data_IF_293439957164
#
_entry.id   IF_293439957164
#
_cell.length_a   1.000
_cell.length_b   1.000
_cell.length_c   1.000
_cell.angle_alpha   90.00
_cell.angle_beta   90.00
_cell.angle_gamma   90.00
#
_symmetry.space_group_name_H-M   'P 1'
#
loop_
_entity.id
_entity.type
_entity.pdbx_description
1 polymer ?
#
# COMPACT_ATOMS: atom_id res chain seq x y z
N UNK A 1 27.65 7.30 84.24
CA UNK A 1 26.71 7.84 85.00
C UNK A 1 25.91 9.05 84.28
N UNK A 2 24.63 8.95 84.08
CA UNK A 2 23.43 9.53 83.76
C UNK A 2 23.29 10.86 82.55
N UNK A 3 23.11 10.44 81.29
CA UNK A 3 21.15 11.08 80.86
C UNK A 3 21.14 12.59 81.24
N UNK A 4 20.58 13.19 80.20
CA UNK A 4 19.06 12.57 79.63
C UNK A 4 19.19 13.74 78.19
N UNK A 5 18.37 13.42 76.74
CA UNK A 5 17.12 13.86 76.94
C UNK A 5 17.79 15.45 75.59
N UNK A 6 17.40 15.28 74.29
CA UNK A 6 15.84 15.65 73.91
C UNK A 6 16.08 16.37 72.22
N UNK A 7 15.57 16.08 71.52
CA UNK A 7 14.87 17.15 70.37
C UNK A 7 14.87 17.14 69.20
N UNK A 8 13.74 16.81 68.53
CA UNK A 8 13.43 17.14 67.02
C UNK A 8 13.51 16.37 65.49
N UNK A 9 12.26 15.51 65.76
CA UNK A 9 11.94 14.78 64.48
C UNK A 9 11.50 15.94 63.47
N UNK A 10 11.90 16.68 62.27
CA UNK A 10 11.22 17.06 60.99
C UNK A 10 11.01 15.46 60.31
N UNK A 11 9.93 14.89 59.70
CA UNK A 11 9.61 13.90 59.41
C UNK A 11 9.43 14.83 57.81
N UNK A 12 10.02 15.24 56.55
CA UNK A 12 9.14 15.56 55.24
C UNK A 12 7.80 15.01 54.98
N UNK A 13 6.64 15.35 54.99
CA UNK A 13 5.44 14.97 54.32
C UNK A 13 5.52 14.70 52.81
N UNK A 14 6.28 13.73 52.21
CA UNK A 14 6.01 13.76 50.15
C UNK A 14 4.43 13.27 49.83
N UNK A 15 3.68 14.38 49.67
CA UNK A 15 2.05 14.07 49.36
C UNK A 15 2.44 13.01 47.78
N UNK A 16 2.02 11.88 47.56
CA UNK A 16 2.07 10.72 46.44
C UNK A 16 0.71 11.74 45.29
N UNK A 17 1.28 12.29 44.94
CA UNK A 17 -0.16 12.45 43.37
C UNK A 17 -0.13 10.71 43.05
N UNK A 18 -1.22 10.68 43.14
CA UNK A 18 -1.91 9.78 42.17
C UNK A 18 -2.23 10.47 41.31
N UNK A 19 -2.06 10.02 40.27
CA UNK A 19 -2.26 10.57 38.60
C UNK A 19 -2.92 9.21 37.81
N UNK A 20 -3.68 8.92 38.00
CA UNK A 20 -4.80 7.91 37.19
C UNK A 20 -5.37 8.72 35.97
N UNK A 21 -5.03 9.39 35.19
CA UNK A 21 -6.06 9.86 33.95
C UNK A 21 -5.79 9.24 32.41
N UNK A 22 -6.37 8.00 32.31
CA UNK A 22 -6.29 7.04 30.89
C UNK A 22 -6.19 8.04 29.52
N UNK A 23 -5.35 8.56 29.22
CA UNK A 23 -5.21 8.49 27.74
C UNK A 23 -6.15 7.85 26.93
N UNK A 24 -7.40 8.63 26.20
CA UNK A 24 -8.55 8.21 25.22
C UNK A 24 -7.62 7.87 23.84
N UNK A 25 -7.00 7.00 23.54
CA UNK A 25 -6.21 6.80 22.04
C UNK A 25 -7.47 6.94 21.25
N UNK A 26 -7.39 7.75 20.41
CA UNK A 26 -8.19 8.00 19.31
C UNK A 26 -8.40 6.91 18.32
N UNK A 27 -9.81 6.52 17.89
CA UNK A 27 -9.47 5.35 17.10
C UNK A 27 -9.50 5.58 15.89
N UNK A 28 -8.76 6.55 15.11
CA UNK A 28 -7.93 6.67 13.93
C UNK A 28 -7.07 5.26 14.13
N UNK A 29 -6.71 4.73 13.15
CA UNK A 29 -5.59 4.09 12.81
C UNK A 29 -4.29 5.24 12.34
N UNK A 30 -3.45 4.98 13.01
CA UNK A 30 -2.16 5.31 13.03
C UNK A 30 -1.42 5.31 11.05
N UNK A 31 -1.75 6.34 10.60
CA UNK A 31 -1.27 5.71 8.94
C UNK A 31 0.27 5.41 9.16
N UNK A 32 1.40 5.76 10.17
CA UNK A 32 2.58 5.56 10.16
C UNK A 32 2.87 3.81 10.76
N UNK A 33 1.78 3.09 11.63
CA UNK A 33 1.49 1.95 12.73
C UNK A 33 2.29 0.99 11.40
N UNK A 34 2.77 -0.08 11.47
CA UNK A 34 3.41 -1.62 11.33
C UNK A 34 1.31 -1.68 10.54
N UNK A 35 0.59 -2.19 11.68
CA UNK A 35 -0.51 -2.71 11.26
C UNK A 35 -1.41 -2.03 10.36
N UNK A 36 -1.34 -0.63 10.19
CA UNK A 36 -1.92 0.17 8.98
C UNK A 36 -1.07 -0.36 7.84
N UNK A 37 -0.17 -0.49 7.87
CA UNK A 37 0.69 -0.93 6.66
C UNK A 37 0.75 -1.91 6.13
N UNK A 38 0.40 -3.10 7.00
CA UNK A 38 0.32 -4.72 6.71
C UNK A 38 -0.85 -4.76 6.16
N UNK A 39 -2.26 -3.73 6.56
CA UNK A 39 -3.58 -3.87 6.14
C UNK A 39 -3.77 -3.16 4.69
N UNK A 40 -2.76 -2.14 4.65
CA UNK A 40 -2.87 -2.01 2.87
C UNK A 40 -2.20 -2.39 2.12
N UNK A 41 -1.45 -3.45 2.39
CA UNK A 41 -0.55 -3.95 1.54
C UNK A 41 -1.40 -5.20 1.26
N UNK A 42 -1.97 -5.80 2.27
CA UNK A 42 -2.56 -7.24 2.10
C UNK A 42 -4.34 -6.60 0.89
N UNK A 43 -4.49 -5.65 1.33
CA UNK A 43 -5.92 -4.60 0.16
C UNK A 43 -5.61 -4.44 -0.70
N UNK A 44 -4.44 -3.84 -0.94
CA UNK A 44 -4.02 -3.35 -2.54
C UNK A 44 -3.69 -4.67 -3.01
N UNK A 45 -2.86 -5.99 -2.63
CA UNK A 45 -2.54 -7.18 -3.28
C UNK A 45 -3.74 -7.60 -3.35
N UNK A 46 -4.92 -7.88 -2.88
CA UNK A 46 -6.08 -8.37 -3.19
C UNK A 46 -6.70 -7.85 -3.97
N UNK A 47 -6.69 -6.53 -3.99
CA UNK A 47 -7.69 -5.84 -5.23
C UNK A 47 -6.65 -6.41 -6.76
N UNK A 48 -5.52 -6.11 -6.69
CA UNK A 48 -4.74 -6.69 -7.66
C UNK A 48 -4.36 -7.58 -8.61
N UNK A 49 -4.91 -9.01 -7.34
CA UNK A 49 -5.39 -10.02 -7.96
C UNK A 49 -6.80 -10.28 -8.37
N UNK A 50 -7.79 -9.58 -7.79
CA UNK A 50 -9.24 -9.71 -8.26
C UNK A 50 -9.38 -8.86 -9.69
N UNK A 51 -8.32 -8.20 -9.82
CA UNK A 51 -8.25 -7.09 -11.72
C UNK A 51 -8.22 -8.18 -12.18
N UNK A 52 -6.94 -9.54 -11.59
CA UNK A 52 -5.63 -9.76 -12.56
C UNK A 52 -7.32 -11.09 -13.41
N UNK A 53 -8.07 -11.57 -12.04
CA UNK A 53 -9.06 -12.71 -12.26
C UNK A 53 -10.21 -12.27 -13.21
N UNK A 54 -10.65 -11.13 -13.22
CA UNK A 54 -11.64 -10.38 -13.23
C UNK A 54 -11.58 -9.29 -14.85
N UNK A 55 -10.68 -9.52 -15.66
CA UNK A 55 -9.67 -8.35 -15.71
C UNK A 55 -10.62 -8.05 -17.20
N UNK A 56 -11.60 -8.87 -18.00
CA UNK A 56 -12.46 -8.36 -18.66
C UNK A 56 -13.29 -7.68 -18.17
N UNK A 57 -14.13 -7.95 -17.09
CA UNK A 57 -15.13 -7.13 -16.35
C UNK A 57 -14.92 -5.54 -15.81
N UNK A 58 -13.33 -5.72 -14.94
CA UNK A 58 -12.72 -4.76 -14.94
C UNK A 58 -12.46 -3.97 -15.74
N UNK A 59 -12.00 -4.17 -16.67
CA UNK A 59 -11.96 -3.00 -17.96
C UNK A 59 -12.20 -3.49 -18.99
N UNK A 60 -13.65 -3.60 -19.32
CA UNK A 60 -14.58 -3.10 -20.06
C UNK A 60 -15.81 -3.09 -19.28
N UNK A 61 -16.48 -1.12 -20.34
CA UNK A 61 -17.82 -1.31 -20.13
C UNK A 61 -19.02 -1.54 -21.32
N UNK A 62 -20.00 -1.93 -20.73
CA UNK A 62 -20.63 -2.71 -22.08
C UNK A 62 -22.26 -1.73 -21.60
N UNK A 63 -22.62 -0.96 -22.83
CA UNK A 63 -23.81 -0.42 -22.73
C UNK A 63 -25.22 -1.85 -23.15
N UNK A 64 -26.36 -0.75 -22.72
CA UNK A 64 -27.33 -1.61 -22.35
C UNK A 64 -27.84 -2.52 -23.62
N UNK A 65 -27.15 -2.17 -25.14
CA UNK A 65 -27.55 -2.20 -26.40
C UNK A 65 -26.45 -3.62 -26.74
N UNK A 66 -25.62 -4.29 -25.72
CA UNK A 66 -24.46 -5.31 -25.99
C UNK A 66 -23.31 -4.83 -26.67
N UNK A 67 -23.07 -3.26 -26.87
CA UNK A 67 -21.65 -2.95 -27.55
C UNK A 67 -20.89 -3.12 -26.16
N UNK A 68 -19.65 -3.19 -26.12
CA UNK A 68 -18.66 -3.15 -24.82
C UNK A 68 -17.56 -2.65 -25.32
N UNK A 69 -17.05 -1.51 -24.73
CA UNK A 69 -15.54 -0.72 -24.84
C UNK A 69 -14.86 -1.11 -23.97
N UNK A 70 -13.44 -0.83 -24.20
CA UNK A 70 -12.34 -1.19 -23.39
C UNK A 70 -12.17 -0.08 -22.47
N UNK A 71 -11.96 -0.24 -20.90
CA UNK A 71 -11.67 0.72 -20.18
C UNK A 71 -10.43 0.54 -19.79
N UNK A 72 -8.99 0.46 -20.20
CA UNK A 72 -7.97 0.35 -19.68
C UNK A 72 -7.56 1.52 -18.65
N UNK A 73 -8.18 2.68 -18.42
CA UNK A 73 -7.41 3.24 -17.33
C UNK A 73 -8.03 3.08 -16.05
N UNK A 74 -8.90 1.97 -16.30
CA UNK A 74 -9.32 1.60 -14.88
C UNK A 74 -8.22 0.33 -13.75
N UNK A 75 -7.25 0.15 -14.64
CA UNK A 75 -5.96 -0.07 -14.24
C UNK A 75 -5.25 0.39 -13.68
N UNK A 76 -5.05 2.06 -13.36
CA UNK A 76 -4.52 3.13 -12.71
C UNK A 76 -5.35 2.78 -11.41
N UNK A 77 -6.39 2.56 -11.40
CA UNK A 77 -7.47 3.06 -9.90
C UNK A 77 -6.94 1.66 -9.39
N UNK A 78 -6.66 0.14 -9.36
CA UNK A 78 -6.01 -0.29 -9.34
C UNK A 78 -4.62 -0.55 -8.48
N UNK A 79 -3.75 0.29 -9.32
CA UNK A 79 -2.00 0.55 -9.03
C UNK A 79 -2.15 1.40 -7.93
N UNK A 80 -3.39 2.28 -7.36
CA UNK A 80 -3.25 3.06 -6.45
C UNK A 80 -2.82 4.49 -7.29
N UNK A 81 -3.17 4.85 -8.60
CA UNK A 81 -2.59 5.99 -9.31
C UNK A 81 -3.23 7.00 -8.99
N UNK A 82 -5.01 7.08 -9.06
CA UNK A 82 -5.94 7.52 -9.29
C UNK A 82 -6.81 8.58 -7.91
N UNK A 83 -6.03 7.73 -6.63
CA UNK A 83 -6.27 8.16 -5.50
C UNK A 83 -5.77 8.22 -4.16
N UNK A 84 -5.36 9.56 -3.66
CA UNK A 84 -4.81 9.53 -2.45
C UNK A 84 -5.02 8.68 -1.52
N UNK A 85 -6.30 8.24 -1.28
CA UNK A 85 -6.97 7.29 -0.58
C UNK A 85 -6.45 5.74 -0.77
N UNK A 86 -6.26 5.30 -1.67
CA UNK A 86 -6.03 3.60 -2.11
C UNK A 86 -5.41 3.27 -1.45
N UNK A 87 -5.30 2.01 -1.29
CA UNK A 87 -4.07 1.09 -0.31
C UNK A 87 -2.88 0.81 -1.00
N UNK A 88 -2.42 1.53 -2.46
CA UNK A 88 -1.42 1.22 -2.50
C UNK A 88 -0.56 2.80 -3.08
N UNK A 89 -1.52 3.51 -2.74
CA UNK A 89 -0.96 4.88 -3.06
C UNK A 89 0.27 5.16 -2.28
N UNK A 90 1.34 5.86 -2.61
CA UNK A 90 2.55 5.86 -2.30
C UNK A 90 2.94 4.59 -1.71
N UNK A 91 3.28 3.60 -2.41
CA UNK A 91 3.38 2.42 -1.65
C UNK A 91 5.28 2.79 -1.22
N UNK A 92 5.62 2.99 -2.45
CA UNK A 92 7.41 3.24 -2.03
C UNK A 92 7.72 4.13 -0.14
N UNK A 93 6.61 4.82 -0.76
CA UNK A 93 6.94 5.54 1.21
C UNK A 93 6.73 4.34 2.35
N UNK A 94 5.62 3.34 2.07
CA UNK A 94 5.14 2.69 2.99
C UNK A 94 6.57 1.66 2.88
N UNK A 95 7.00 1.70 1.97
CA UNK A 95 8.30 0.03 2.11
C UNK A 95 9.78 0.83 2.46
N UNK A 96 10.26 2.37 2.42
CA UNK A 96 11.07 2.50 2.64
C UNK A 96 11.35 2.26 4.68
N UNK A 97 9.84 2.23 4.96
CA UNK A 97 9.35 2.81 6.76
C UNK A 97 9.97 1.02 6.94
N UNK A 98 9.46 0.11 5.85
CA UNK A 98 9.71 -1.07 6.47
C UNK A 98 11.00 -1.99 6.13
N UNK A 99 11.49 -0.89 5.44
CA UNK A 99 12.85 -1.55 5.33
C UNK A 99 14.24 -1.42 6.56
N UNK A 100 13.48 -0.45 7.20
CA UNK A 100 13.89 -0.36 8.72
C UNK A 100 13.65 -1.09 9.55
N UNK A 101 12.79 -2.05 9.27
CA UNK A 101 12.50 -3.33 10.11
C UNK A 101 12.80 -4.60 10.02
N UNK A 102 13.59 -4.49 8.64
CA UNK A 102 14.53 -6.11 8.14
C UNK A 102 15.60 -6.47 8.49
N UNK A 103 15.79 -7.34 9.11
CA UNK A 103 16.90 -7.86 10.11
C UNK A 103 18.11 -8.38 9.48
N UNK A 104 17.43 -8.79 8.26
CA UNK A 104 18.55 -9.58 7.62
C UNK A 104 18.87 -9.22 5.94
N UNK A 105 20.20 -9.12 5.95
CA UNK A 105 20.57 -8.79 4.64
C UNK A 105 19.97 -9.18 2.94
N UNK A 106 19.50 -10.59 3.11
CA UNK A 106 19.23 -11.16 1.99
C UNK A 106 17.36 -10.91 1.94
N UNK A 107 16.19 -10.43 3.02
CA UNK A 107 15.53 -9.84 2.89
C UNK A 107 15.56 -8.40 2.05
N UNK A 108 16.75 -7.53 3.11
CA UNK A 108 16.87 -6.33 2.26
C UNK A 108 17.18 -6.11 1.28
N UNK A 109 18.24 -7.13 0.52
CA UNK A 109 18.41 -7.12 -1.06
C UNK A 109 16.56 -7.64 -2.01
N UNK A 110 15.52 -8.73 -1.08
CA UNK A 110 14.86 -8.73 -1.89
C UNK A 110 14.18 -7.59 -1.94
N UNK A 111 13.49 -6.73 -0.99
CA UNK A 111 12.72 -5.84 -0.62
C UNK A 111 13.09 -4.73 -1.64
N UNK A 112 14.63 -4.41 -1.86
CA UNK A 112 15.13 -3.71 -3.25
C UNK A 112 14.70 -3.91 -4.23
N UNK A 113 14.88 -4.99 -4.63
CA UNK A 113 14.66 -5.73 -6.01
C UNK A 113 13.18 -5.38 -6.12
N UNK A 114 12.56 -6.30 -5.18
CA UNK A 114 10.84 -5.86 -5.42
C UNK A 114 10.24 -4.66 -5.65
N UNK A 115 10.75 -3.65 -5.05
CA UNK A 115 10.73 -2.13 -5.27
C UNK A 115 10.99 -1.47 -6.96
N UNK A 116 12.27 -1.91 -7.18
CA UNK A 116 12.70 -1.65 -8.29
C UNK A 116 11.70 -2.02 -8.96
N UNK A 117 10.78 -3.52 -9.29
CA UNK A 117 9.99 -4.03 -9.80
C UNK A 117 9.03 -3.67 -10.19
N UNK A 118 8.44 -3.18 -8.99
CA UNK A 118 7.06 -2.69 -8.39
C UNK A 118 7.14 -1.25 -9.07
N UNK A 119 8.43 -0.20 -8.75
CA UNK A 119 8.14 1.27 -9.60
C UNK A 119 8.03 1.11 -10.88
N UNK A 120 8.92 0.27 -11.61
CA UNK A 120 9.21 0.05 -13.13
C UNK A 120 7.66 -0.58 -13.87
N UNK A 121 7.10 -1.64 -13.39
CA UNK A 121 5.94 -2.56 -13.67
C UNK A 121 4.80 -1.49 -13.73
N UNK A 122 4.72 -1.10 -12.24
CA UNK A 122 3.25 -0.12 -12.12
C UNK A 122 3.02 1.17 -13.23
N UNK A 123 4.63 1.43 -13.31
CA UNK A 123 4.61 3.01 -14.16
C UNK A 123 4.46 2.42 -15.59
N UNK A 124 4.82 1.82 -15.98
CA UNK A 124 4.99 0.85 -16.90
C UNK A 124 3.37 0.11 -17.45
N UNK A 125 2.50 -0.27 -16.55
CA UNK A 125 1.43 -1.16 -16.82
C UNK A 125 0.50 0.31 -17.13
N UNK A 126 0.23 1.39 -15.98
CA UNK A 126 -0.35 3.07 -16.24
C UNK A 126 -0.06 3.43 -17.68
N UNK A 127 1.38 3.80 -17.88
CA UNK A 127 1.44 4.54 -19.26
C UNK A 127 0.74 3.59 -20.30
N UNK A 128 0.69 2.55 -20.27
CA UNK A 128 0.51 1.38 -21.47
C UNK A 128 -1.28 1.29 -21.47
N UNK A 129 -1.83 1.82 -20.08
CA UNK A 129 -3.40 1.77 -19.59
C UNK A 129 -3.89 3.19 -20.29
N UNK A 130 -3.18 4.09 -19.86
CA UNK A 130 -3.39 5.64 -20.61
C UNK A 130 -2.93 5.76 -21.88
N UNK A 131 -2.19 5.09 -22.53
CA UNK A 131 -2.16 5.06 -24.01
C UNK A 131 -3.50 4.63 -24.71
N UNK A 132 -3.80 3.46 -23.57
CA UNK A 132 -4.80 2.49 -24.61
C UNK A 132 -5.55 3.46 -24.64
N UNK A 133 -6.01 4.20 -23.83
CA UNK A 133 -7.81 4.96 -23.09
C UNK A 133 -7.73 5.80 -24.42
N UNK A 134 -7.22 6.23 -25.46
CA UNK A 134 -6.73 7.09 -25.99
C UNK A 134 -6.61 6.76 -27.69
N UNK A 135 -6.64 5.14 -27.58
CA UNK A 135 -5.75 4.47 -28.87
C UNK A 135 -6.74 4.86 -30.03
N UNK A 136 -8.15 4.61 -29.92
CA UNK A 136 -9.30 5.07 -30.82
C UNK A 136 -9.14 6.53 -31.58
N UNK A 137 -8.90 7.33 -30.80
CA UNK A 137 -8.99 8.96 -31.30
C UNK A 137 -7.33 9.20 -31.66
N UNK A 138 -6.29 8.48 -31.17
CA UNK A 138 -5.57 8.65 -32.51
C UNK A 138 -5.35 8.40 -33.90
N UNK A 139 -4.46 9.35 -34.88
CA UNK A 139 -4.28 8.85 -36.46
C UNK A 139 -3.47 7.25 -36.15
N UNK A 140 -4.24 6.59 -37.39
CA UNK A 140 -3.79 5.33 -37.36
C UNK A 140 -4.39 4.15 -36.29
N UNK A 141 -5.16 4.91 -35.26
CA UNK A 141 -5.29 4.01 -33.81
C UNK A 141 -6.84 2.76 -34.48
N UNK A 142 -6.80 2.71 -32.97
CA UNK A 142 -8.46 1.39 -33.36
C UNK A 142 -8.57 0.55 -32.65
N UNK A 143 -9.45 -0.11 -32.31
CA UNK A 143 -9.89 -1.61 -31.44
C UNK A 143 -8.71 -2.33 -31.46
N UNK A 144 -8.05 -2.66 -32.42
CA UNK A 144 -6.95 -3.44 -32.25
C UNK A 144 -5.76 -2.96 -31.43
N UNK A 145 -5.60 -1.46 -31.42
CA UNK A 145 -3.86 -0.69 -30.71
C UNK A 145 -4.79 -0.56 -29.54
N UNK A 146 -6.06 -0.05 -29.34
CA UNK A 146 -6.50 -0.39 -27.91
C UNK A 146 -5.97 -1.65 -27.27
N UNK A 147 -6.36 -2.74 -27.99
CA UNK A 147 -6.41 -4.10 -27.49
C UNK A 147 -4.95 -4.46 -27.23
N UNK A 148 -4.21 -4.23 -28.34
CA UNK A 148 -2.50 -4.20 -27.89
C UNK A 148 -2.10 -3.54 -26.64
N UNK A 149 -2.18 -2.26 -26.54
CA UNK A 149 -1.64 -1.77 -25.25
C UNK A 149 -2.45 -2.22 -23.86
N UNK A 150 -3.82 -2.38 -24.02
CA UNK A 150 -4.85 -3.00 -22.80
C UNK A 150 -3.67 -4.50 -22.52
N UNK A 151 -3.12 -4.99 -23.59
CA UNK A 151 -2.62 -6.74 -23.00
C UNK A 151 -1.47 -6.40 -22.52
N UNK A 152 -0.65 -5.47 -23.05
CA UNK A 152 1.10 -5.05 -22.42
C UNK A 152 0.08 -4.21 -21.19
N UNK A 153 -0.39 -3.94 -20.66
CA UNK A 153 -0.88 -3.14 -19.27
C UNK A 153 -1.00 -4.13 -18.63
N UNK A 154 -1.59 -5.67 -18.92
CA UNK A 154 -2.10 -6.47 -18.17
C UNK A 154 -0.85 -7.50 -17.72
N UNK A 155 -0.08 -7.17 -18.84
CA UNK A 155 1.31 -8.14 -18.76
C UNK A 155 2.51 -7.29 -17.48
N UNK A 156 2.33 -5.81 -17.86
CA UNK A 156 2.68 -5.20 -16.82
C UNK A 156 2.74 -5.20 -15.35
N UNK A 157 1.15 -5.42 -15.34
CA UNK A 157 0.32 -5.40 -13.83
C UNK A 157 0.21 -6.82 -13.20
N UNK A 158 0.44 -8.14 -14.02
CA UNK A 158 1.31 -9.22 -13.82
C UNK A 158 2.27 -9.26 -12.93
N UNK A 159 3.15 -8.22 -13.43
CA UNK A 159 4.67 -8.49 -12.42
C UNK A 159 4.79 -7.56 -11.58
N UNK A 160 3.48 -5.96 -11.61
CA UNK A 160 3.72 -5.58 -10.68
C UNK A 160 2.92 -6.46 -9.20
N UNK A 161 2.14 -7.31 -9.83
CA UNK A 161 1.32 -7.59 -8.76
C UNK A 161 2.09 -8.63 -8.30
N UNK A 162 3.41 -9.61 -8.80
CA UNK A 162 4.25 -10.12 -8.50
C UNK A 162 5.31 -9.91 -7.18
N UNK A 163 5.80 -8.27 -7.45
CA UNK A 163 6.72 -7.76 -7.36
C UNK A 163 5.95 -7.28 -5.80
N UNK A 164 4.86 -6.93 -5.80
CA UNK A 164 3.96 -6.21 -4.36
C UNK A 164 3.88 -8.03 -3.51
N UNK A 165 3.88 -9.08 -4.00
CA UNK A 165 3.84 -10.20 -3.04
C UNK A 165 5.01 -10.42 -2.22
N UNK A 166 6.43 -10.15 -3.01
CA UNK A 166 7.48 -10.11 -2.54
C UNK A 166 7.48 -9.48 -1.61
N UNK A 167 7.04 -7.99 -1.78
CA UNK A 167 7.02 -7.03 -0.56
C UNK A 167 5.74 -7.26 0.42
N UNK A 168 4.96 -7.69 0.22
CA UNK A 168 3.90 -8.49 1.41
C UNK A 168 4.15 -9.04 2.40
N UNK A 169 5.21 -10.61 1.73
CA UNK A 169 5.57 -11.46 2.42
C UNK A 169 7.16 -11.37 3.17
N UNK A 170 7.96 -10.00 3.07
CA UNK A 170 9.03 -9.29 3.69
C UNK A 170 8.48 -8.80 4.74
N UNK A 171 7.78 -8.16 4.69
CA UNK A 171 6.44 -7.51 5.79
C UNK A 171 5.34 -8.36 6.58
N UNK A 172 6.23 -9.42 5.87
CA UNK A 172 5.24 -10.60 7.03
C UNK A 172 3.73 -10.01 7.16
N UNK A 173 3.07 -10.44 6.22
CA UNK A 173 2.08 -10.16 5.92
C UNK A 173 1.42 -11.64 6.00
N UNK A 174 0.37 -12.01 6.91
CA UNK A 174 -0.36 -13.24 6.18
C UNK A 174 -1.53 -12.95 4.98
N UNK A 175 -1.25 -13.24 3.75
CA UNK A 175 -2.39 -13.14 2.51
C UNK A 175 -3.76 -14.51 2.84
#
# INVERSE_FOLDING_TARGET
VVDAERGGAAALHIPARSSTLSASQSLTPNPNSAVYTKTRLRKGYNNLNYLLDNWDKETMKCNKAGGCVRTPDNIRVYLGMRSIEDPLFNVEKIFLRVGAEVESEEQGDALEAALNEWSRHSEQASVMAYTSSWGEANPGGGELQVNRFAKKAQDECIMARDALKVLVDVCGVSL
#
